data_IF_564603900884
#
_entry.id   IF_564603900884
#
_cell.length_a   1.000
_cell.length_b   1.000
_cell.length_c   1.000
_cell.angle_alpha   90.00
_cell.angle_beta   90.00
_cell.angle_gamma   90.00
#
_symmetry.space_group_name_H-M   'P 1'
#
loop_
_entity.id
_entity.type
_entity.pdbx_description
1 polymer ?
#
# COMPACT_ATOMS: atom_id res chain seq x y z
N UNK A 1 -24.88 19.21 -36.12
CA UNK A 1 -23.81 18.97 -35.91
C UNK A 1 -23.05 18.65 -34.53
N UNK A 2 -24.21 19.11 -33.39
CA UNK A 2 -23.62 19.04 -32.26
C UNK A 2 -24.17 17.96 -31.46
N UNK A 3 -25.40 17.37 -32.10
CA UNK A 3 -26.40 16.09 -32.05
C UNK A 3 -25.13 14.73 -31.94
N UNK A 4 -24.55 14.84 -33.14
CA UNK A 4 -23.80 13.68 -33.63
C UNK A 4 -22.79 13.11 -32.20
N UNK A 5 -21.88 14.65 -32.03
CA UNK A 5 -20.75 14.62 -30.81
C UNK A 5 -21.50 13.96 -29.52
N UNK A 6 -22.43 14.39 -29.01
CA UNK A 6 -22.87 14.57 -27.79
C UNK A 6 -23.65 12.68 -27.72
N UNK A 7 -23.75 12.67 -29.19
CA UNK A 7 -24.19 10.76 -28.88
C UNK A 7 -23.08 9.89 -29.27
N UNK A 8 -21.81 10.32 -29.62
CA UNK A 8 -20.66 9.99 -29.30
C UNK A 8 -20.04 9.43 -28.20
N UNK A 9 -20.01 10.41 -27.69
CA UNK A 9 -19.38 10.99 -26.07
C UNK A 9 -20.11 10.03 -25.19
N UNK A 10 -21.87 10.28 -25.27
CA UNK A 10 -22.30 9.08 -23.90
C UNK A 10 -22.44 7.67 -24.68
N UNK A 11 -21.94 7.20 -25.54
CA UNK A 11 -21.77 5.67 -26.21
C UNK A 11 -20.38 5.57 -25.22
N UNK A 12 -19.26 6.46 -25.81
CA UNK A 12 -18.21 6.07 -25.37
C UNK A 12 -18.42 6.30 -23.60
N UNK A 13 -18.96 6.68 -22.82
CA UNK A 13 -19.38 7.13 -21.59
C UNK A 13 -19.56 5.49 -21.28
N UNK A 14 -21.01 5.21 -21.99
CA UNK A 14 -21.47 3.80 -21.33
C UNK A 14 -20.51 2.76 -21.90
N UNK A 15 -20.12 2.62 -23.22
CA UNK A 15 -19.24 1.22 -23.04
C UNK A 15 -17.93 1.38 -21.99
N UNK A 16 -17.28 2.61 -21.65
CA UNK A 16 -16.35 2.41 -20.55
C UNK A 16 -17.06 2.26 -19.19
N UNK A 17 -18.32 2.68 -18.98
CA UNK A 17 -19.25 2.32 -17.70
C UNK A 17 -18.92 0.45 -17.69
N UNK A 18 -19.56 0.13 -18.61
CA UNK A 18 -19.55 -1.68 -18.96
C UNK A 18 -18.26 -1.89 -19.01
N UNK A 19 -17.36 -1.68 -19.50
CA UNK A 19 -15.85 -2.07 -19.63
C UNK A 19 -15.51 -1.85 -18.16
N UNK A 20 -15.78 -1.21 -17.32
CA UNK A 20 -14.99 -0.81 -15.72
C UNK A 20 -16.27 -1.98 -15.16
N UNK A 21 -16.86 -2.66 -15.60
CA UNK A 21 -18.06 -3.24 -14.40
C UNK A 21 -17.67 -5.61 -15.36
N UNK A 22 -17.30 -5.37 -16.23
CA UNK A 22 -16.07 -6.54 -16.49
C UNK A 22 -15.39 -6.76 -16.00
N UNK A 23 -14.17 -6.22 -15.40
CA UNK A 23 -13.13 -6.09 -14.52
C UNK A 23 -13.46 -6.99 -13.25
N UNK A 24 -14.59 -6.27 -12.45
CA UNK A 24 -15.08 -7.32 -11.50
C UNK A 24 -14.54 -8.41 -11.49
N UNK A 25 -13.70 -9.67 -10.91
CA UNK A 25 -14.31 -10.86 -11.22
C UNK A 25 -15.09 -10.73 -10.37
N UNK A 26 -15.61 -11.70 -10.60
CA UNK A 26 -17.12 -12.53 -9.47
C UNK A 26 -16.44 -13.62 -8.76
N UNK A 27 -15.82 -13.08 -7.91
CA UNK A 27 -15.39 -14.12 -6.95
C UNK A 27 -16.02 -15.06 -6.71
N UNK A 28 -14.95 -16.48 -6.95
CA UNK A 28 -16.22 -17.76 -6.36
C UNK A 28 -16.51 -18.23 -5.05
N UNK A 29 -17.03 -18.66 -4.37
CA UNK A 29 -17.63 -19.03 -3.31
C UNK A 29 -16.85 -19.18 -2.04
N UNK A 30 -15.69 -20.03 -2.82
CA UNK A 30 -14.37 -20.70 -2.60
C UNK A 30 -13.38 -19.38 -2.50
N UNK A 31 -13.33 -18.62 -3.33
CA UNK A 31 -12.24 -17.55 -3.09
C UNK A 31 -12.94 -16.34 -1.67
N UNK A 32 -13.87 -16.32 -1.80
CA UNK A 32 -14.35 -15.56 -0.68
C UNK A 32 -14.27 -16.48 0.71
N UNK A 33 -14.25 -17.75 0.93
CA UNK A 33 -13.73 -18.34 1.96
C UNK A 33 -12.11 -18.21 2.39
N UNK A 34 -11.71 -18.59 1.06
CA UNK A 34 -9.72 -18.58 1.20
C UNK A 34 -9.53 -16.97 1.62
N UNK A 35 -9.99 -16.36 1.37
CA UNK A 35 -9.89 -14.81 1.43
C UNK A 35 -9.98 -14.56 2.78
N UNK A 36 -11.40 -15.00 3.13
CA UNK A 36 -11.83 -15.00 5.10
C UNK A 36 -10.77 -14.98 5.68
N UNK A 37 -10.21 -16.47 5.91
CA UNK A 37 -8.98 -17.53 6.56
C UNK A 37 -7.91 -16.63 6.35
N UNK A 38 -7.32 -16.01 5.52
CA UNK A 38 -6.14 -15.32 4.61
C UNK A 38 -6.19 -14.54 5.72
N UNK A 39 -7.27 -13.60 5.79
CA UNK A 39 -7.34 -12.11 6.51
C UNK A 39 -7.03 -12.73 7.93
N UNK A 40 -7.70 -13.80 8.70
CA UNK A 40 -7.82 -13.73 9.98
C UNK A 40 -6.55 -14.36 10.50
N UNK A 41 -5.26 -15.31 9.21
CA UNK A 41 -3.81 -15.52 9.34
C UNK A 41 -3.27 -14.33 9.52
N UNK A 42 -3.68 -13.35 9.15
CA UNK A 42 -2.30 -11.92 8.56
C UNK A 42 -1.57 -11.74 9.93
N UNK A 43 -0.38 -12.00 9.69
CA UNK A 43 0.79 -11.76 10.54
C UNK A 43 1.02 -10.48 10.51
N UNK A 44 1.26 -9.46 11.45
CA UNK A 44 1.53 -8.24 11.68
C UNK A 44 3.02 -8.47 12.15
N UNK A 45 3.96 -7.92 11.33
CA UNK A 45 5.11 -7.87 11.76
C UNK A 45 6.17 -6.63 11.53
N UNK A 46 6.60 -6.11 12.65
CA UNK A 46 7.38 -4.91 13.35
C UNK A 46 8.70 -5.23 13.25
N UNK A 47 9.82 -3.89 13.06
CA UNK A 47 11.41 -3.93 12.66
C UNK A 47 11.67 -2.71 13.49
N UNK A 48 11.54 -2.80 14.88
CA UNK A 48 12.56 -1.39 15.41
C UNK A 48 14.16 -1.62 15.74
N UNK A 49 14.57 -0.46 14.54
CA UNK A 49 15.88 -0.01 14.37
C UNK A 49 16.31 0.85 16.11
N UNK A 50 17.15 0.32 17.19
CA UNK A 50 17.52 1.24 18.40
C UNK A 50 19.18 1.50 18.10
N UNK A 51 19.06 2.84 18.37
CA UNK A 51 20.37 3.69 18.71
C UNK A 51 20.86 4.39 17.51
N UNK A 52 22.05 4.81 16.81
CA UNK A 52 22.74 4.80 15.15
C UNK A 52 22.83 3.64 14.19
N UNK A 53 23.46 2.09 14.88
CA UNK A 53 23.09 1.40 14.01
C UNK A 53 21.82 0.60 13.75
N UNK A 54 20.89 0.93 14.38
CA UNK A 54 19.44 0.13 14.23
C UNK A 54 18.79 1.29 12.96
N UNK A 55 19.09 2.49 14.03
CA UNK A 55 18.44 3.44 12.86
C UNK A 55 19.18 3.51 11.54
N UNK A 56 19.99 3.51 11.32
CA UNK A 56 20.68 3.65 9.56
C UNK A 56 20.48 1.64 8.78
N UNK A 57 20.14 0.90 9.89
CA UNK A 57 19.61 -0.19 8.96
C UNK A 57 17.62 0.27 9.08
N UNK A 58 17.01 0.56 9.74
CA UNK A 58 15.83 1.09 9.06
C UNK A 58 15.59 2.00 8.07
N UNK A 59 16.49 3.03 7.93
CA UNK A 59 16.80 4.08 6.84
C UNK A 59 16.86 2.83 5.58
N UNK A 60 18.44 2.18 5.40
CA UNK A 60 18.47 1.01 4.14
C UNK A 60 16.85 0.51 4.43
N UNK A 61 16.30 -0.48 5.24
CA UNK A 61 15.36 -1.13 5.07
C UNK A 61 14.04 -0.06 4.20
N UNK A 62 14.02 1.06 4.46
CA UNK A 62 13.24 1.37 3.57
C UNK A 62 13.53 2.58 2.16
N UNK A 63 14.65 2.59 2.20
CA UNK A 63 15.50 3.31 1.04
C UNK A 63 15.38 1.50 -0.27
N UNK A 64 15.52 0.39 0.34
CA UNK A 64 15.63 -0.75 -0.44
C UNK A 64 13.83 -1.20 -0.93
N UNK A 65 13.23 -0.05 -0.53
CA UNK A 65 11.80 -0.49 -0.99
C UNK A 65 10.75 -1.73 0.49
N UNK A 66 11.76 -2.37 0.88
CA UNK A 66 10.90 -3.64 2.28
C UNK A 66 9.64 -3.02 2.50
N UNK A 67 8.34 -4.19 2.08
CA UNK A 67 7.08 -3.94 2.47
C UNK A 67 6.61 -5.30 3.49
N UNK A 68 5.61 -4.85 3.89
CA UNK A 68 5.34 -6.36 4.64
C UNK A 68 5.46 -5.62 6.25
N UNK A 69 6.26 -5.37 6.55
CA UNK A 69 6.23 -4.66 8.23
C UNK A 69 6.47 -3.39 7.92
N UNK A 70 5.88 -2.84 9.12
CA UNK A 70 5.61 -1.68 9.93
C UNK A 70 7.03 -1.32 10.54
N UNK A 71 7.80 -0.38 10.39
CA UNK A 71 9.02 0.02 10.46
C UNK A 71 8.92 1.32 11.71
N UNK A 72 9.75 1.24 12.48
CA UNK A 72 9.95 1.91 13.31
C UNK A 72 11.78 2.57 13.85
N UNK A 73 12.01 3.97 14.02
CA UNK A 73 13.92 4.10 14.36
C UNK A 73 13.94 4.55 15.68
N UNK A 74 14.27 4.10 16.77
CA UNK A 74 14.37 5.02 17.58
C UNK A 74 16.00 4.78 18.66
N UNK A 75 15.97 6.41 18.96
CA UNK A 75 17.20 6.91 18.78
C UNK A 75 17.29 8.45 20.10
N UNK A 76 18.47 7.91 21.03
CA UNK A 76 18.38 9.18 21.75
C UNK A 76 19.35 10.51 21.49
N UNK A 77 19.99 9.91 20.11
CA UNK A 77 20.60 11.31 19.37
C UNK A 77 19.50 11.72 18.13
N UNK A 78 18.91 12.83 18.83
CA UNK A 78 17.82 13.55 18.03
C UNK A 78 18.05 14.35 16.18
N UNK A 79 19.52 14.58 16.45
CA UNK A 79 20.16 14.94 15.02
C UNK A 79 20.40 14.15 14.11
N UNK A 80 20.76 12.57 14.58
CA UNK A 80 20.89 11.50 13.64
C UNK A 80 19.21 10.93 13.23
N UNK A 81 18.67 11.19 14.34
CA UNK A 81 16.95 10.87 14.43
C UNK A 81 16.17 11.71 13.33
N UNK A 82 17.13 12.64 13.05
CA UNK A 82 16.31 13.47 11.89
C UNK A 82 16.98 13.51 10.07
N UNK A 83 17.62 12.58 10.30
CA UNK A 83 18.61 12.36 8.74
C UNK A 83 18.15 10.58 8.35
N UNK A 84 17.55 9.97 9.09
CA UNK A 84 16.50 8.56 9.28
C UNK A 84 15.69 8.63 8.41
N UNK A 85 15.36 7.97 7.27
CA UNK A 85 14.17 8.05 6.40
C UNK A 85 13.35 6.68 7.15
N UNK A 86 12.45 6.90 8.41
CA UNK A 86 11.74 6.00 9.02
C UNK A 86 9.98 6.56 9.12
N UNK A 87 8.72 5.20 8.93
CA UNK A 87 7.70 5.93 9.12
C UNK A 87 7.59 5.97 9.79
N UNK A 88 7.83 5.74 11.62
CA UNK A 88 7.90 6.29 12.47
C UNK A 88 9.21 6.56 13.25
N UNK A 89 8.94 7.13 14.11
CA UNK A 89 10.23 7.76 14.89
C UNK A 89 9.70 8.40 16.60
N UNK A 90 10.90 7.52 17.09
CA UNK A 90 11.14 7.35 18.30
C UNK A 90 11.92 8.01 18.75
N UNK A 91 11.83 9.35 19.81
CA UNK A 91 13.50 10.35 20.19
C UNK A 91 13.68 9.58 22.08
#
# INVERSE_FOLDING_TARGET
MKSIIQEAISKHQENQALEAKKVSPQLSADDEELTKLAEQLKVNIRIVGCGGGGSNTINRCVEEGISGAEMCAINTDAKHLLTIHAPRKVL
#
